data_IF_260060811134
#
_entry.id   IF_260060811134
#
_cell.length_a   1.000
_cell.length_b   1.000
_cell.length_c   1.000
_cell.angle_alpha   90.00
_cell.angle_beta   90.00
_cell.angle_gamma   90.00
#
_symmetry.space_group_name_H-M   'P 1'
#
loop_
_entity.id
_entity.type
_entity.pdbx_description
1 polymer ?
#
# COMPACT_ATOMS: atom_id res chain seq x y z
N UNK A 1 -26.59 -1.99 -34.30
CA UNK A 1 -25.39 -1.71 -33.01
C UNK A 1 -25.44 -3.19 -32.43
N UNK A 2 -24.90 -3.43 -31.99
CA UNK A 2 -24.97 -4.91 -31.01
C UNK A 2 -24.09 -4.34 -29.57
N UNK A 3 -25.33 -4.10 -28.49
CA UNK A 3 -24.98 -3.48 -27.26
C UNK A 3 -23.88 -4.84 -26.83
N UNK A 4 -23.01 -4.62 -26.28
CA UNK A 4 -21.76 -5.65 -25.54
C UNK A 4 -22.47 -5.07 -24.52
N UNK A 5 -22.57 -5.88 -23.48
CA UNK A 5 -22.90 -5.41 -22.48
C UNK A 5 -21.57 -5.30 -21.67
N UNK A 6 -21.24 -3.83 -21.11
CA UNK A 6 -20.10 -3.27 -20.38
C UNK A 6 -20.12 -4.17 -19.06
N UNK A 7 -19.13 -5.57 -19.45
CA UNK A 7 -18.71 -5.85 -18.32
C UNK A 7 -18.34 -5.39 -17.15
N UNK A 8 -18.51 -5.29 -16.04
CA UNK A 8 -17.86 -4.47 -14.74
C UNK A 8 -16.76 -4.50 -15.31
N UNK A 9 -15.43 -3.61 -14.59
CA UNK A 9 -14.16 -3.70 -14.66
C UNK A 9 -13.73 -4.60 -13.47
N UNK A 10 -12.97 -5.39 -13.95
CA UNK A 10 -12.22 -6.14 -12.44
C UNK A 10 -12.04 -5.70 -11.19
N UNK A 11 -12.35 -5.77 -10.00
CA UNK A 11 -11.95 -5.08 -8.92
C UNK A 11 -10.26 -5.06 -8.76
N UNK A 12 -9.52 -4.32 -8.97
CA UNK A 12 -8.06 -3.95 -9.26
C UNK A 12 -7.69 -3.23 -7.99
N UNK A 13 -8.55 -2.72 -7.03
CA UNK A 13 -8.27 -2.48 -5.70
C UNK A 13 -7.53 -3.18 -4.55
N UNK A 14 -8.21 -4.42 -4.75
CA UNK A 14 -7.32 -5.74 -3.86
C UNK A 14 -6.05 -5.62 -4.33
N UNK A 15 -5.57 -6.06 -5.43
CA UNK A 15 -4.43 -6.66 -5.78
C UNK A 15 -3.48 -5.14 -6.08
N UNK A 16 -3.99 -4.06 -5.96
CA UNK A 16 -3.09 -2.65 -5.58
C UNK A 16 -2.77 -2.93 -4.49
N UNK A 17 -3.68 -3.20 -3.86
CA UNK A 17 -3.04 -2.90 -1.95
C UNK A 17 -2.35 -3.83 -1.28
N UNK A 18 -2.72 -5.21 -2.01
CA UNK A 18 -1.62 -6.43 -1.62
C UNK A 18 -0.28 -6.22 -1.79
N UNK A 19 0.02 -5.56 -3.41
CA UNK A 19 1.42 -5.39 -3.84
C UNK A 19 2.24 -4.16 -3.19
N UNK A 20 1.13 -3.03 -3.10
CA UNK A 20 1.63 -2.01 -2.18
C UNK A 20 1.96 -2.18 -0.85
N UNK A 21 1.74 -3.25 -0.11
CA UNK A 21 1.44 -4.23 1.09
C UNK A 21 3.04 -4.56 1.38
N UNK A 22 2.52 -5.62 0.45
CA UNK A 22 4.30 -6.63 0.09
C UNK A 22 5.41 -5.53 -0.21
N UNK A 23 5.53 -4.55 -0.75
CA UNK A 23 6.54 -3.82 -1.62
C UNK A 23 7.04 -2.80 -0.09
N UNK A 24 6.11 -2.38 0.42
CA UNK A 24 6.53 -1.43 1.93
C UNK A 24 6.65 -2.36 2.21
N UNK A 25 6.60 -3.57 3.01
CA UNK A 25 7.35 -4.67 3.75
C UNK A 25 8.67 -5.14 3.90
N UNK A 26 8.91 -5.27 2.24
CA UNK A 26 9.85 -5.68 1.91
C UNK A 26 10.96 -4.47 2.36
N UNK A 27 10.50 -3.50 1.96
CA UNK A 27 11.20 -1.78 1.75
C UNK A 27 11.99 -1.94 3.29
N UNK A 28 10.95 -2.31 4.27
CA UNK A 28 11.18 -2.19 5.59
C UNK A 28 12.35 -3.16 6.18
N UNK A 29 12.25 -4.44 5.67
CA UNK A 29 13.25 -5.16 5.92
C UNK A 29 14.56 -4.92 5.50
N UNK A 30 14.63 -4.74 4.39
CA UNK A 30 16.04 -4.02 3.98
C UNK A 30 16.13 -3.08 4.27
N UNK A 31 15.82 -1.70 4.87
CA UNK A 31 16.07 -0.89 5.69
C UNK A 31 16.51 -1.59 7.20
N UNK A 32 15.84 -2.79 7.45
CA UNK A 32 16.21 -3.02 8.93
C UNK A 32 17.54 -3.86 8.52
N UNK A 33 17.97 -4.04 7.94
CA UNK A 33 18.97 -5.45 6.75
C UNK A 33 20.33 -4.31 7.07
N UNK A 34 19.83 -2.95 6.80
CA UNK A 34 21.16 -2.24 6.59
C UNK A 34 21.47 -1.21 7.10
N UNK A 35 20.40 -0.33 8.25
CA UNK A 35 20.22 0.45 9.21
C UNK A 35 20.29 -0.10 10.43
N UNK A 36 19.71 -1.16 10.93
CA UNK A 36 18.92 -1.58 11.98
C UNK A 36 17.77 -1.60 12.39
N UNK A 37 16.94 -1.79 13.59
CA UNK A 37 15.61 -1.87 13.63
C UNK A 37 14.76 -0.14 14.21
N UNK A 38 16.12 0.45 14.52
CA UNK A 38 15.33 2.04 14.95
C UNK A 38 14.80 2.51 13.47
N UNK A 39 15.67 2.63 12.60
CA UNK A 39 15.17 2.74 11.46
C UNK A 39 14.19 2.76 10.68
N UNK A 40 14.01 1.20 11.03
CA UNK A 40 12.71 0.10 10.21
C UNK A 40 11.47 1.15 10.95
N UNK A 41 11.72 1.63 12.37
CA UNK A 41 10.56 1.59 13.19
C UNK A 41 10.12 3.14 12.36
N UNK A 42 10.81 4.49 12.51
CA UNK A 42 10.52 5.74 11.89
C UNK A 42 10.40 5.58 11.09
N UNK A 43 10.84 4.87 9.91
CA UNK A 43 10.01 4.77 8.63
C UNK A 43 8.11 4.36 8.31
N UNK A 44 8.09 3.13 9.47
CA UNK A 44 6.87 2.64 9.54
C UNK A 44 6.04 3.72 10.53
N UNK A 45 6.49 4.41 11.28
CA UNK A 45 5.86 5.62 12.10
C UNK A 45 5.24 6.74 11.14
N UNK A 46 6.34 7.27 10.47
CA UNK A 46 6.15 8.29 8.97
C UNK A 46 5.00 7.92 8.17
N UNK A 47 5.10 6.03 7.79
CA UNK A 47 3.96 6.22 6.59
C UNK A 47 2.48 5.87 7.50
N UNK A 48 3.02 5.27 8.73
CA UNK A 48 1.66 5.41 9.96
C UNK A 48 0.78 7.17 9.62
N UNK A 49 1.63 8.02 10.25
CA UNK A 49 1.41 9.30 10.33
C UNK A 49 0.46 9.69 8.59
N UNK A 50 1.17 9.14 7.69
CA UNK A 50 0.78 9.45 6.20
C UNK A 50 -0.82 9.13 6.21
N UNK A 51 -0.94 7.77 6.26
CA UNK A 51 -2.22 7.17 6.27
C UNK A 51 -2.82 7.97 7.51
N UNK A 52 -2.71 8.33 8.42
CA UNK A 52 -3.34 8.84 9.10
C UNK A 52 -4.25 10.11 8.53
N UNK A 53 -3.34 10.74 7.80
CA UNK A 53 -3.64 12.35 7.19
C UNK A 53 -4.33 12.11 5.76
N UNK A 54 -4.81 11.07 5.62
CA UNK A 54 -6.19 10.54 4.75
C UNK A 54 -6.91 10.60 4.73
N UNK A 55 -8.05 11.37 4.86
CA UNK A 55 -9.70 11.83 5.84
C UNK A 55 -10.61 10.71 5.07
N UNK A 56 -10.61 9.94 5.93
CA UNK A 56 -11.86 8.88 6.33
C UNK A 56 -12.96 9.37 5.35
N UNK A 57 -13.10 9.07 4.23
CA UNK A 57 -14.22 9.49 3.56
C UNK A 57 -15.18 8.67 3.71
N UNK A 58 -16.78 8.92 4.36
CA UNK A 58 -17.37 8.01 4.90
C UNK A 58 -18.44 8.20 3.67
#
# INVERSE_FOLDING_TARGET
MRDHPISEAPNYTTPALVMGFVNLFCALLVIWAVWGFEYALLLAFIVMKLIDRIPARD
#
